data_IF_148434052362
#
_entry.id   IF_148434052362
#
_cell.length_a   1.000
_cell.length_b   1.000
_cell.length_c   1.000
_cell.angle_alpha   90.00
_cell.angle_beta   90.00
_cell.angle_gamma   90.00
#
_symmetry.space_group_name_H-M   'P 1'
#
loop_
_entity.id
_entity.type
_entity.pdbx_description
1 polymer ?
#
# COMPACT_ATOMS: atom_id res chain seq x y z
N UNK A 1 59.31 -43.58 27.41
CA UNK A 1 57.72 -42.66 26.87
C UNK A 1 57.34 -43.26 25.93
N UNK A 2 56.22 -44.66 25.34
CA UNK A 2 55.84 -44.89 24.22
C UNK A 2 54.70 -43.76 23.34
N UNK A 3 55.41 -43.73 22.19
CA UNK A 3 54.71 -43.06 21.20
C UNK A 3 53.58 -43.84 20.64
N UNK A 4 52.28 -44.11 20.57
CA UNK A 4 50.98 -44.79 20.25
C UNK A 4 50.46 -44.04 19.07
N UNK A 5 50.22 -44.82 18.08
CA UNK A 5 49.17 -44.24 16.72
C UNK A 5 47.81 -43.82 17.04
N UNK A 6 47.56 -42.92 16.06
CA UNK A 6 46.04 -42.55 15.88
C UNK A 6 45.36 -42.90 14.52
N UNK A 7 44.68 -43.77 14.35
CA UNK A 7 44.31 -44.62 13.25
C UNK A 7 43.18 -43.44 12.42
N UNK A 8 43.20 -43.51 11.31
CA UNK A 8 42.87 -42.99 9.47
C UNK A 8 41.31 -43.91 9.96
N UNK A 9 40.42 -43.12 10.07
CA UNK A 9 38.87 -43.52 9.51
C UNK A 9 38.24 -42.76 8.20
N UNK A 10 38.18 -44.11 7.18
CA UNK A 10 37.85 -43.32 6.30
C UNK A 10 36.08 -43.49 6.07
N UNK A 11 35.39 -42.16 5.91
CA UNK A 11 33.99 -41.79 5.85
C UNK A 11 33.75 -42.24 3.72
N UNK A 12 32.73 -43.15 3.92
CA UNK A 12 32.29 -43.81 2.72
C UNK A 12 31.25 -42.80 1.83
N UNK A 13 31.48 -42.52 0.93
CA UNK A 13 30.55 -41.14 -0.48
C UNK A 13 29.57 -42.23 -0.40
N UNK A 14 28.75 -41.93 0.09
CA UNK A 14 26.70 -42.18 -0.28
C UNK A 14 26.49 -40.94 -1.40
N UNK A 15 26.53 -41.59 -2.39
CA UNK A 15 25.58 -40.56 -3.45
C UNK A 15 24.12 -40.99 -3.26
N UNK A 16 24.10 -39.04 -3.29
CA UNK A 16 22.69 -39.03 -3.39
C UNK A 16 21.60 -38.27 -4.42
N UNK A 17 20.93 -39.02 -4.64
CA UNK A 17 20.10 -39.55 -5.93
C UNK A 17 19.45 -38.36 -6.18
N UNK A 18 19.65 -37.29 -6.52
CA UNK A 18 18.76 -35.77 -6.78
C UNK A 18 17.39 -36.31 -8.08
N UNK A 19 16.16 -36.35 -7.51
CA UNK A 19 15.23 -36.47 -8.56
C UNK A 19 14.95 -35.34 -8.44
N UNK A 20 14.70 -34.90 -9.45
CA UNK A 20 14.28 -34.16 -10.20
C UNK A 20 12.44 -33.41 -10.12
N UNK A 21 11.96 -33.17 -9.04
CA UNK A 21 10.33 -32.79 -8.76
C UNK A 21 10.19 -31.60 -10.28
N UNK A 22 9.46 -31.82 -10.96
CA UNK A 22 8.93 -31.09 -11.80
C UNK A 22 8.07 -30.20 -11.00
N UNK A 23 8.55 -28.49 -11.07
CA UNK A 23 7.20 -27.52 -11.00
C UNK A 23 6.25 -27.43 -11.75
N UNK A 24 5.20 -27.99 -10.92
CA UNK A 24 3.80 -27.38 -11.95
C UNK A 24 3.72 -25.97 -11.82
N UNK A 25 3.65 -25.62 -12.53
CA UNK A 25 3.05 -24.29 -12.20
C UNK A 25 1.40 -24.08 -12.21
N UNK A 26 1.38 -24.07 -10.33
CA UNK A 26 -0.23 -23.96 -10.39
C UNK A 26 -0.98 -22.54 -10.35
N UNK A 27 -1.37 -22.03 -11.13
CA UNK A 27 -1.94 -20.90 -11.16
C UNK A 27 -3.10 -20.68 -9.96
N UNK A 28 -2.39 -20.50 -8.55
CA UNK A 28 -3.72 -20.47 -7.94
C UNK A 28 -3.59 -18.83 -7.79
N UNK A 29 -4.86 -18.62 -8.56
CA UNK A 29 -5.88 -16.96 -8.04
C UNK A 29 -5.90 -17.63 -6.78
N UNK A 30 -5.76 -16.90 -5.62
CA UNK A 30 -5.90 -16.63 -4.35
C UNK A 30 -7.65 -16.92 -4.07
N UNK A 31 -7.91 -17.89 -3.43
CA UNK A 31 -9.04 -17.47 -2.78
C UNK A 31 -9.57 -16.81 -2.51
N UNK A 32 -8.39 -16.43 -1.60
CA UNK A 32 -8.63 -14.46 -0.79
C UNK A 32 -8.85 -13.37 -1.93
N UNK A 33 -8.17 -13.56 -2.77
CA UNK A 33 -8.30 -11.90 -3.45
C UNK A 33 -9.54 -12.32 -4.46
N UNK A 34 -10.26 -13.36 -4.44
CA UNK A 34 -11.61 -13.53 -5.15
C UNK A 34 -12.37 -13.21 -4.01
N UNK A 35 -12.55 -13.57 -2.85
CA UNK A 35 -13.29 -13.05 -1.70
C UNK A 35 -13.41 -11.87 -1.13
N UNK A 36 -11.79 -11.25 -1.30
CA UNK A 36 -12.09 -9.44 -1.23
C UNK A 36 -12.23 -8.91 -2.53
N UNK A 37 -12.25 -9.41 -3.63
CA UNK A 37 -12.91 -8.10 -4.94
C UNK A 37 -14.33 -8.45 -4.87
N UNK A 38 -14.49 -9.60 -4.63
CA UNK A 38 -16.47 -10.03 -4.22
C UNK A 38 -17.33 -9.22 -2.91
N UNK A 39 -15.98 -8.73 -1.71
CA UNK A 39 -16.38 -7.79 -1.08
C UNK A 39 -15.91 -6.00 -1.41
N UNK A 40 -15.07 -5.78 -2.15
CA UNK A 40 -15.00 -4.71 -2.93
C UNK A 40 -15.28 -3.82 -3.91
N UNK A 41 -16.25 -4.70 -4.93
CA UNK A 41 -17.19 -4.30 -6.10
C UNK A 41 -18.45 -3.62 -5.61
N UNK A 42 -18.95 -4.02 -3.89
CA UNK A 42 -19.73 -3.37 -3.15
C UNK A 42 -19.29 -1.75 -2.78
N UNK A 43 -17.91 -1.73 -2.15
CA UNK A 43 -18.25 -0.52 -1.06
C UNK A 43 -17.13 0.94 -2.02
N UNK A 44 -17.30 1.02 -2.94
CA UNK A 44 -16.41 2.01 -3.63
C UNK A 44 -16.55 3.45 -2.83
N UNK A 45 -17.87 3.73 -2.83
CA UNK A 45 -18.53 5.12 -2.98
C UNK A 45 -18.29 5.85 -1.41
N UNK A 46 -18.27 5.14 -0.31
CA UNK A 46 -18.90 5.22 0.38
C UNK A 46 -17.70 6.19 1.99
N UNK A 47 -16.75 5.21 1.57
CA UNK A 47 -15.67 4.44 3.18
C UNK A 47 -14.48 6.01 3.02
N UNK A 48 -13.95 6.20 1.43
CA UNK A 48 -12.83 7.00 2.11
C UNK A 48 -12.82 8.65 1.95
N UNK A 49 -14.78 8.94 2.01
CA UNK A 49 -14.83 10.27 2.43
C UNK A 49 -15.09 10.31 4.07
N UNK A 50 -15.49 9.00 4.80
CA UNK A 50 -15.12 9.35 6.12
C UNK A 50 -14.30 8.73 6.80
N UNK A 51 -13.62 8.47 6.69
CA UNK A 51 -12.11 8.29 7.31
C UNK A 51 -11.58 9.32 7.07
N UNK A 52 -11.56 10.29 6.33
CA UNK A 52 -11.15 11.66 5.63
C UNK A 52 -11.57 12.87 6.57
N UNK A 53 -12.85 12.73 6.80
CA UNK A 53 -13.27 13.71 7.86
C UNK A 53 -13.33 13.53 9.56
N UNK A 54 -12.63 12.09 9.87
CA UNK A 54 -12.32 12.26 11.24
C UNK A 54 -11.14 13.10 11.87
N UNK A 55 -11.08 14.06 11.08
CA UNK A 55 -10.74 15.76 11.55
C UNK A 55 -10.93 15.78 12.84
N UNK A 56 -10.72 14.93 13.80
CA UNK A 56 -10.98 15.94 15.21
C UNK A 56 -9.22 14.99 15.37
N UNK A 57 -8.59 16.61 15.82
CA UNK A 57 -7.36 16.12 16.13
C UNK A 57 -7.33 15.38 17.97
N UNK A 58 -6.46 14.91 17.87
CA UNK A 58 -6.69 14.02 18.79
C UNK A 58 -6.00 15.05 20.49
N UNK A 59 -5.55 16.06 19.57
CA UNK A 59 -5.04 17.13 20.66
C UNK A 59 -5.58 18.50 20.59
N UNK A 60 -6.27 19.64 21.57
CA UNK A 60 -6.35 20.64 21.18
C UNK A 60 -5.60 21.39 21.72
N UNK A 61 -5.12 22.15 20.53
CA UNK A 61 -4.16 23.28 21.05
C UNK A 61 -5.40 24.66 21.35
N UNK A 62 -5.55 25.29 22.88
CA UNK A 62 -6.47 25.77 23.07
C UNK A 62 -6.04 27.12 21.86
N UNK A 63 -7.36 28.02 21.91
CA UNK A 63 -8.23 28.67 21.21
C UNK A 63 -7.29 30.22 21.02
N UNK A 64 -7.31 30.74 19.87
CA UNK A 64 -7.87 32.23 19.17
C UNK A 64 -7.68 32.62 17.96
N UNK A 65 -8.67 33.33 17.93
CA UNK A 65 -9.35 34.09 16.52
C UNK A 65 -8.06 33.99 14.63
N UNK A 66 -9.01 34.46 14.27
CA UNK A 66 -10.03 35.51 14.18
C UNK A 66 -10.64 35.20 12.81
N UNK A 67 -12.09 35.50 13.15
CA UNK A 67 -13.20 35.81 12.08
C UNK A 67 -12.87 37.02 11.05
N UNK A 68 -12.85 36.86 9.50
CA UNK A 68 -13.54 37.78 8.58
C UNK A 68 -12.57 37.19 7.23
N UNK A 69 -13.79 36.81 6.50
CA UNK A 69 -15.03 37.77 5.68
C UNK A 69 -14.73 37.92 4.37
N UNK A 70 -15.79 36.99 3.74
CA UNK A 70 -16.60 37.05 2.19
C UNK A 70 -17.16 37.05 1.83
N UNK A 71 -17.85 38.11 0.72
CA UNK A 71 -19.14 38.29 0.12
C UNK A 71 -19.82 37.23 -0.54
N UNK A 72 -20.93 37.15 -0.36
CA UNK A 72 -22.05 36.54 -1.56
C UNK A 72 -21.95 37.29 -2.35
N UNK A 73 -21.62 35.90 -3.64
CA UNK A 73 -22.12 36.28 -5.11
C UNK A 73 -23.25 36.09 -5.39
N UNK A 74 -24.16 36.74 -5.86
CA UNK A 74 -26.01 36.04 -6.77
C UNK A 74 -25.32 34.80 -7.77
N UNK A 75 -26.50 34.39 -8.06
CA UNK A 75 -26.18 33.58 -9.44
C UNK A 75 -26.98 34.24 -10.37
N UNK A 76 -26.28 34.12 -11.88
CA UNK A 76 -26.93 34.18 -13.14
C UNK A 76 -28.24 33.37 -13.47
N UNK A 77 -28.66 33.94 -14.03
CA UNK A 77 -29.82 33.70 -14.79
C UNK A 77 -29.17 32.07 -15.78
N UNK A 78 -30.16 31.02 -15.44
CA UNK A 78 -29.77 29.97 -16.61
C UNK A 78 -31.02 30.27 -18.01
N UNK A 79 -30.59 30.31 -19.15
CA UNK A 79 -31.13 30.09 -20.83
C UNK A 79 -30.74 28.52 -21.07
N UNK A 80 -31.89 27.98 -21.02
CA UNK A 80 -32.24 26.18 -21.18
C UNK A 80 -32.04 25.79 -22.30
N UNK A 81 -31.24 25.22 -22.45
CA UNK A 81 -30.44 24.19 -23.72
C UNK A 81 -31.60 23.26 -23.79
N UNK A 82 -32.05 22.62 -24.92
CA UNK A 82 -32.26 21.78 -25.23
C UNK A 82 -32.16 20.65 -24.78
N UNK A 83 -32.61 19.45 -23.92
CA UNK A 83 -32.21 17.90 -23.67
C UNK A 83 -33.08 17.30 -24.83
N UNK A 84 -31.85 16.77 -25.54
CA UNK A 84 -32.22 15.43 -26.73
C UNK A 84 -31.79 14.92 -26.04
N UNK A 85 -32.62 13.40 -25.85
CA UNK A 85 -32.60 12.31 -24.90
C UNK A 85 -31.74 11.34 -26.09
N UNK A 86 -30.87 11.41 -26.50
CA UNK A 86 -29.64 10.53 -27.37
C UNK A 86 -29.12 9.83 -26.71
N UNK A 87 -29.71 8.56 -25.32
CA UNK A 87 -28.71 8.17 -24.47
C UNK A 87 -28.65 7.00 -25.70
N UNK A 88 -27.60 7.11 -26.31
CA UNK A 88 -27.00 5.64 -27.01
C UNK A 88 -25.25 5.87 -26.10
N UNK A 89 -25.38 5.94 -25.44
CA UNK A 89 -24.54 4.91 -24.43
C UNK A 89 -23.40 4.66 -24.84
N UNK A 90 -22.73 4.78 -25.70
CA UNK A 90 -22.03 3.60 -26.72
C UNK A 90 -20.70 2.80 -25.66
N UNK A 91 -21.10 1.53 -25.21
CA UNK A 91 -20.78 1.13 -24.47
C UNK A 91 -18.75 0.51 -24.59
N UNK A 92 -18.35 2.00 -25.45
CA UNK A 92 -16.75 1.97 -25.83
C UNK A 92 -16.29 1.88 -24.50
N UNK A 93 -16.16 0.24 -24.31
CA UNK A 93 -15.24 -0.38 -22.94
C UNK A 93 -13.51 0.53 -23.47
N UNK A 94 -14.08 2.23 -23.01
CA UNK A 94 -12.66 2.82 -23.04
C UNK A 94 -11.65 2.52 -21.96
N UNK A 95 -11.62 1.53 -21.43
CA UNK A 95 -10.80 0.60 -20.32
C UNK A 95 -9.33 1.06 -20.58
N UNK A 96 -8.54 2.02 -20.23
CA UNK A 96 -6.92 2.20 -20.70
C UNK A 96 -6.37 0.80 -20.71
N UNK A 97 -5.08 0.84 -21.74
CA UNK A 97 -4.74 -0.43 -21.53
C UNK A 97 -3.91 -0.59 -20.22
N UNK A 98 -4.16 -1.48 -19.24
CA UNK A 98 -3.45 -2.21 -18.02
C UNK A 98 -1.91 -1.84 -18.40
N UNK A 99 -1.42 -0.91 -17.82
CA UNK A 99 0.03 -1.06 -17.65
C UNK A 99 0.76 -2.16 -17.37
N UNK A 100 1.89 -2.47 -18.31
CA UNK A 100 2.74 -3.26 -18.26
C UNK A 100 3.37 -3.35 -16.98
N UNK A 101 3.55 -4.63 -16.32
CA UNK A 101 4.19 -4.16 -14.98
C UNK A 101 5.72 -3.61 -14.83
N UNK A 102 6.00 -3.12 -14.28
CA UNK A 102 7.73 -2.26 -14.30
C UNK A 102 8.99 -3.60 -14.30
N UNK A 103 9.93 -3.10 -15.05
CA UNK A 103 11.09 -3.64 -15.64
C UNK A 103 11.68 -4.08 -13.81
N UNK A 104 13.26 -4.56 -13.64
CA UNK A 104 13.44 -4.53 -12.57
C UNK A 104 14.85 -3.40 -12.45
N UNK A 105 14.93 -2.95 -12.99
CA UNK A 105 15.94 -1.75 -13.20
C UNK A 105 15.04 -0.10 -13.22
N UNK A 106 13.80 -0.07 -13.72
CA UNK A 106 12.00 0.74 -13.08
C UNK A 106 12.35 0.79 -11.61
N UNK A 107 12.15 -0.65 -11.40
CA UNK A 107 11.94 -0.98 -9.84
C UNK A 107 12.96 -0.20 -8.82
N UNK A 108 14.40 -0.47 -9.38
CA UNK A 108 15.23 0.15 -8.55
C UNK A 108 15.74 1.47 -8.86
N UNK A 109 15.40 2.08 -9.74
CA UNK A 109 15.40 2.89 -9.97
C UNK A 109 14.56 4.15 -8.89
N UNK A 110 13.11 3.62 -9.11
CA UNK A 110 11.82 3.92 -8.16
C UNK A 110 12.64 3.69 -6.44
N UNK A 111 12.97 2.20 -6.04
CA UNK A 111 13.74 2.62 -4.78
C UNK A 111 14.62 3.10 -4.51
N UNK A 112 15.87 4.42 -5.54
CA UNK A 112 16.68 5.17 -5.36
C UNK A 112 15.70 6.49 -4.94
N UNK A 113 14.88 6.50 -5.79
CA UNK A 113 14.40 7.41 -5.73
C UNK A 113 13.47 7.83 -4.33
N UNK A 114 12.54 7.07 -3.99
CA UNK A 114 12.24 7.05 -2.81
C UNK A 114 13.21 7.19 -1.53
N UNK A 115 14.08 6.35 -1.82
CA UNK A 115 15.84 6.72 -0.53
C UNK A 115 15.70 8.51 -0.88
N UNK A 116 15.92 8.84 -1.59
CA UNK A 116 16.07 10.23 -2.49
C UNK A 116 15.12 10.85 -1.31
N UNK A 117 14.11 10.65 -1.17
CA UNK A 117 12.67 11.72 -0.95
C UNK A 117 12.99 11.27 1.11
N UNK A 118 13.05 10.06 0.81
CA UNK A 118 13.82 9.63 2.87
C UNK A 118 14.62 10.46 3.29
N UNK A 119 15.58 10.32 2.45
CA UNK A 119 17.00 11.17 2.94
C UNK A 119 17.10 12.64 2.90
N UNK A 120 15.62 13.22 2.03
CA UNK A 120 15.91 14.20 1.71
C UNK A 120 14.73 14.75 2.76
N UNK A 121 14.06 14.13 4.06
CA UNK A 121 13.15 14.10 4.82
C UNK A 121 14.38 14.70 6.04
N UNK A 122 15.72 13.37 5.90
CA UNK A 122 16.23 13.78 7.06
C UNK A 122 17.13 14.81 7.07
N UNK A 123 17.59 15.35 5.56
CA UNK A 123 18.15 16.79 5.55
C UNK A 123 17.07 17.71 6.10
N UNK A 124 15.82 17.91 6.11
CA UNK A 124 14.78 18.46 6.35
C UNK A 124 15.32 18.93 8.11
N UNK A 125 15.34 18.15 8.54
CA UNK A 125 15.34 17.93 9.73
C UNK A 125 16.65 18.57 10.44
N UNK A 126 17.81 18.82 10.19
CA UNK A 126 18.88 19.50 9.82
C UNK A 126 19.49 20.65 9.52
N UNK A 127 18.46 20.74 8.22
CA UNK A 127 18.63 22.24 7.31
C UNK A 127 19.60 22.12 6.69
N UNK A 128 20.81 20.93 6.07
CA UNK A 128 22.07 21.07 5.47
C UNK A 128 21.36 21.33 3.87
N UNK A 129 21.65 22.28 3.91
CA UNK A 129 21.53 22.99 2.37
C UNK A 129 22.67 22.21 1.28
N UNK A 130 23.93 22.38 1.95
CA UNK A 130 25.11 21.52 0.95
C UNK A 130 24.67 20.30 0.78
N UNK A 131 23.87 19.59 1.70
CA UNK A 131 23.85 18.05 1.47
C UNK A 131 22.54 17.75 0.92
N UNK A 132 21.43 18.92 1.04
CA UNK A 132 19.93 18.47 0.21
C UNK A 132 20.69 18.85 -1.82
N UNK A 133 21.82 19.90 -1.96
CA UNK A 133 21.78 20.10 -3.12
C UNK A 133 22.65 19.47 -3.81
N UNK A 134 23.66 18.40 -2.63
CA UNK A 134 24.54 17.22 -3.40
C UNK A 134 23.19 16.09 -3.47
N UNK A 135 22.05 15.65 -2.82
CA UNK A 135 21.25 14.75 -3.83
C UNK A 135 20.86 15.39 -4.51
N UNK A 136 19.66 16.90 -5.04
CA UNK A 136 19.72 16.98 -6.17
C UNK A 136 20.34 16.96 -7.23
N UNK A 137 21.45 17.37 -7.20
CA UNK A 137 22.61 17.03 -8.27
C UNK A 137 22.69 15.31 -8.81
N UNK A 138 22.52 14.50 -7.45
CA UNK A 138 22.81 12.93 -7.76
C UNK A 138 21.98 12.18 -8.38
N UNK A 139 20.46 13.02 -8.05
CA UNK A 139 19.22 12.40 -8.58
C UNK A 139 18.95 12.85 -10.25
N UNK A 140 19.35 14.27 -10.46
CA UNK A 140 19.94 14.89 -11.86
C UNK A 140 20.75 13.78 -12.99
N UNK A 141 21.87 13.58 -12.09
CA UNK A 141 23.02 12.88 -12.94
C UNK A 141 22.65 11.35 -12.92
N UNK A 142 21.83 10.62 -12.38
CA UNK A 142 21.10 9.60 -12.79
C UNK A 142 19.62 9.38 -13.08
N UNK A 143 19.51 10.54 -13.86
CA UNK A 143 17.79 10.72 -14.48
C UNK A 143 17.00 10.00 -13.46
N UNK A 144 16.93 9.84 -12.31
CA UNK A 144 16.13 9.20 -11.59
C UNK A 144 14.38 10.08 -11.26
N UNK A 145 14.39 11.53 -11.68
CA UNK A 145 13.19 11.88 -11.32
C UNK A 145 12.16 11.13 -12.19
N UNK A 146 12.10 10.66 -13.38
CA UNK A 146 10.91 9.93 -14.48
C UNK A 146 10.61 8.31 -13.25
N UNK A 147 10.89 8.28 -12.09
CA UNK A 147 10.44 7.27 -11.57
C UNK A 147 9.65 7.81 -9.87
N UNK A 148 9.27 8.74 -10.29
CA UNK A 148 8.29 9.63 -9.69
C UNK A 148 7.19 10.30 -10.36
N UNK A 149 5.92 10.07 -9.29
CA UNK A 149 5.09 10.94 -10.21
C UNK A 149 5.03 12.36 -9.38
N UNK A 150 4.36 13.81 -10.08
CA UNK A 150 4.01 15.06 -10.15
C UNK A 150 4.67 15.58 -8.69
N UNK A 151 3.53 14.65 -7.65
CA UNK A 151 3.51 15.51 -6.51
C UNK A 151 4.78 15.12 -5.89
N UNK A 152 5.50 13.82 -5.95
CA UNK A 152 7.05 13.53 -5.51
C UNK A 152 7.83 14.50 -5.96
N UNK A 153 8.13 14.59 -7.62
CA UNK A 153 9.26 15.46 -8.07
C UNK A 153 8.69 17.13 -7.49
N UNK A 154 7.43 17.35 -7.63
CA UNK A 154 7.36 18.97 -6.90
C UNK A 154 7.61 18.43 -5.55
N UNK A 155 7.32 18.12 -4.48
CA UNK A 155 7.71 18.02 -3.23
C UNK A 155 9.85 17.95 -3.37
N UNK A 156 10.07 17.01 -3.73
CA UNK A 156 11.38 17.05 -3.75
C UNK A 156 12.18 17.73 -4.42
N UNK A 157 11.97 18.99 -5.48
CA UNK A 157 12.27 20.25 -5.41
C UNK A 157 12.09 21.50 -4.96
N UNK A 158 11.54 21.29 -3.52
CA UNK A 158 11.20 22.57 -2.74
C UNK A 158 12.50 22.71 -2.17
N UNK A 159 12.58 24.10 -1.83
CA UNK A 159 13.93 24.59 -1.68
C UNK A 159 14.31 23.59 0.14
N UNK A 160 15.13 23.88 0.23
CA UNK A 160 15.38 23.20 1.73
C UNK A 160 15.05 23.98 3.12
N UNK A 161 14.18 23.56 3.93
CA UNK A 161 13.08 24.25 4.80
C UNK A 161 12.21 24.50 4.06
N UNK A 162 11.67 24.00 3.66
CA UNK A 162 10.27 24.27 2.80
C UNK A 162 9.14 23.33 3.01
N UNK A 163 9.62 22.03 2.91
CA UNK A 163 8.49 20.89 3.95
C UNK A 163 8.10 21.20 5.29
N UNK A 164 7.00 21.30 4.82
CA UNK A 164 6.02 21.25 6.01
C UNK A 164 6.59 19.82 7.12
N UNK A 165 5.68 20.05 8.32
CA UNK A 165 5.73 18.58 8.68
C UNK A 165 5.17 17.51 8.81
N UNK A 166 3.87 17.79 7.97
CA UNK A 166 2.90 16.88 7.30
C UNK A 166 3.54 16.36 6.01
N UNK A 167 4.27 17.01 4.88
CA UNK A 167 5.23 16.54 4.32
C UNK A 167 6.24 16.07 5.06
N UNK A 168 6.86 15.73 5.48
CA UNK A 168 7.96 15.04 6.51
C UNK A 168 7.28 13.74 7.07
N UNK A 169 6.27 13.56 7.32
CA UNK A 169 5.37 12.82 8.25
C UNK A 169 5.02 11.55 7.40
N UNK A 170 4.19 12.70 5.84
CA UNK A 170 3.87 12.04 4.24
C UNK A 170 5.04 10.72 3.66
N UNK A 171 6.09 11.63 4.09
CA UNK A 171 7.40 10.77 3.68
C UNK A 171 7.76 9.69 4.38
N UNK A 172 7.66 9.90 5.49
CA UNK A 172 8.01 8.71 6.75
C UNK A 172 7.15 7.61 6.28
N UNK A 173 5.86 7.66 5.95
CA UNK A 173 5.16 6.62 5.75
C UNK A 173 5.74 5.66 4.19
N UNK A 174 6.58 6.42 3.10
CA UNK A 174 7.13 6.09 2.00
C UNK A 174 8.45 4.90 2.26
N UNK A 175 9.12 5.03 3.72
CA UNK A 175 9.40 3.95 3.86
C UNK A 175 9.31 2.47 3.86
N UNK A 176 7.97 2.21 3.96
CA UNK A 176 7.00 0.55 3.60
C UNK A 176 7.16 0.58 2.19
N UNK A 177 7.12 1.50 1.61
CA UNK A 177 7.45 1.42 -0.07
C UNK A 177 8.50 1.41 -0.50
N UNK A 178 9.55 1.61 0.50
CA UNK A 178 10.83 1.54 -0.42
C UNK A 178 11.59 0.09 0.66
N UNK A 179 10.90 -0.56 1.44
CA UNK A 179 11.29 -1.99 2.02
C UNK A 179 10.29 -2.47 1.08
N UNK A 180 9.39 -2.63 0.29
CA UNK A 180 8.63 -3.41 -0.66
C UNK A 180 9.41 -3.42 -1.90
N UNK A 181 9.88 -2.40 -2.50
CA UNK A 181 10.95 -2.01 -3.51
C UNK A 181 12.21 -3.11 -3.97
N UNK A 182 12.72 -2.91 -2.51
CA UNK A 182 14.24 -3.53 -2.27
C UNK A 182 14.21 -4.79 -1.52
N UNK A 183 13.07 -5.16 -1.21
CA UNK A 183 12.40 -7.11 -1.12
C UNK A 183 11.83 -7.49 -2.58
N UNK A 184 11.47 -6.82 -3.84
CA UNK A 184 11.44 -7.32 -4.67
C UNK A 184 11.91 -7.01 -5.53
N UNK A 185 13.28 -6.28 -5.41
CA UNK A 185 14.51 -6.63 -6.17
C UNK A 185 15.62 -7.44 -5.36
N UNK A 186 15.08 -8.33 -4.22
CA UNK A 186 15.91 -9.38 -3.76
C UNK A 186 16.74 -8.90 -2.81
N UNK A 187 16.91 -7.11 -1.88
CA UNK A 187 18.14 -6.79 -1.80
C UNK A 187 17.41 -6.80 -0.18
N UNK A 188 16.39 -7.06 0.30
CA UNK A 188 15.86 -6.91 1.69
C UNK A 188 15.06 -8.35 1.83
N UNK A 189 14.57 -7.80 2.94
CA UNK A 189 13.42 -9.22 3.53
C UNK A 189 12.24 -8.05 4.39
N UNK A 190 10.91 -8.13 3.98
CA UNK A 190 9.74 -6.87 4.55
C UNK A 190 9.40 -7.46 5.69
N UNK A 191 9.76 -8.31 6.82
CA UNK A 191 9.93 -8.71 8.48
C UNK A 191 8.18 -8.48 8.48
N UNK A 192 7.98 -8.58 9.76
CA UNK A 192 6.47 -8.56 10.05
C UNK A 192 5.96 -7.54 9.81
N UNK A 193 4.47 -7.26 9.40
CA UNK A 193 3.60 -6.27 9.06
C UNK A 193 3.48 -5.35 10.69
N UNK A 194 3.54 -5.57 11.81
CA UNK A 194 2.94 -4.92 13.10
C UNK A 194 4.36 -4.25 13.54
N UNK A 195 5.65 -4.12 12.87
CA UNK A 195 7.16 -3.34 12.76
C UNK A 195 7.01 -2.32 11.41
N UNK A 196 7.19 -1.17 11.62
CA UNK A 196 7.45 -0.34 10.80
C UNK A 196 9.45 -0.18 10.33
N UNK A 197 9.33 -0.18 8.76
CA UNK A 197 10.80 0.17 8.39
C UNK A 197 11.82 0.84 9.26
N UNK A 198 12.68 0.12 9.74
CA UNK A 198 14.16 0.63 9.89
C UNK A 198 14.89 0.88 8.38
N UNK A 199 14.34 2.85 8.98
CA UNK A 199 15.07 3.51 7.75
C UNK A 199 16.28 3.78 7.64
N UNK A 200 17.24 3.61 8.69
CA UNK A 200 18.76 3.16 8.65
C UNK A 200 19.05 1.83 7.88
N UNK A 201 18.60 1.15 8.59
CA UNK A 201 18.41 0.01 7.68
C UNK A 201 18.67 -0.30 6.63
N UNK A 202 17.48 0.18 6.00
CA UNK A 202 17.19 0.73 4.48
C UNK A 202 18.04 0.98 3.22
N UNK A 203 18.25 2.40 4.36
CA UNK A 203 19.40 3.21 3.26
C UNK A 203 21.01 2.74 3.39
N UNK A 204 21.01 2.15 4.19
CA UNK A 204 22.51 1.97 4.23
C UNK A 204 22.67 0.27 3.20
N UNK A 205 21.71 0.43 2.65
CA UNK A 205 22.04 -0.86 1.39
C UNK A 205 21.49 -0.35 -0.27
N UNK A 206 21.97 1.42 -0.02
CA UNK A 206 21.43 2.12 -1.22
C UNK A 206 22.79 2.92 -1.31
N UNK A 207 23.10 3.00 -2.84
CA UNK A 207 24.15 4.35 -3.16
C UNK A 207 23.81 5.28 -3.15
N UNK A 208 23.13 6.29 -2.12
CA UNK A 208 22.76 7.26 -2.33
C UNK A 208 23.79 8.52 -2.05
N UNK A 209 23.99 9.07 -2.86
CA UNK A 209 25.22 9.74 -2.89
C UNK A 209 26.45 9.44 -3.53
N UNK A 210 25.64 8.24 -3.94
CA UNK A 210 27.46 7.20 -4.40
C UNK A 210 27.11 6.93 -6.15
N UNK A 211 27.67 6.24 -6.80
CA UNK A 211 27.08 6.01 -8.15
C UNK A 211 26.02 4.65 -8.01
N UNK A 212 25.30 5.53 -8.92
CA UNK A 212 23.52 4.21 -9.12
C UNK A 212 24.09 3.21 -10.27
N UNK A 213 24.65 3.43 -10.94
CA UNK A 213 24.52 2.40 -12.56
C UNK A 213 24.40 0.98 -12.19
N UNK A 214 25.08 0.47 -11.05
CA UNK A 214 25.76 -0.41 -10.65
C UNK A 214 24.82 -1.85 -9.87
N UNK A 215 23.90 -0.13 -8.49
CA UNK A 215 22.99 -1.27 -8.26
C UNK A 215 21.32 -1.48 -9.38
N UNK A 216 21.07 -0.26 -10.54
CA UNK A 216 20.06 -0.71 -11.36
C UNK A 216 20.86 -1.74 -12.25
N UNK A 217 21.80 -1.60 -12.90
CA UNK A 217 22.16 -2.83 -13.79
C UNK A 217 22.24 -4.35 -12.98
N UNK A 218 22.46 -4.52 -11.64
CA UNK A 218 22.08 -5.59 -10.93
C UNK A 218 20.89 -5.95 -10.39
N UNK A 219 19.82 -5.15 -10.88
CA UNK A 219 18.23 -5.48 -10.02
C UNK A 219 18.13 -6.41 -10.63
N UNK A 220 17.26 -7.91 -9.90
CA UNK A 220 16.50 -8.75 -10.75
C UNK A 220 15.26 -9.25 -9.43
N UNK A 221 14.26 -8.64 -10.34
CA UNK A 221 12.95 -8.80 -10.12
C UNK A 221 12.80 -10.61 -8.99
N UNK A 222 12.30 -10.37 -8.25
CA UNK A 222 11.42 -11.63 -7.36
C UNK A 222 10.39 -12.50 -8.58
N UNK A 223 9.59 -13.60 -8.83
CA UNK A 223 9.01 -14.15 -9.49
C UNK A 223 7.43 -13.52 -9.09
N UNK A 224 7.38 -13.37 -10.42
CA UNK A 224 5.64 -12.29 -10.27
C UNK A 224 4.84 -12.90 -9.33
N UNK A 225 4.62 -14.73 -9.26
CA UNK A 225 3.99 -15.07 -8.02
C UNK A 225 3.69 -15.30 -6.72
N UNK A 226 5.12 -14.72 -6.48
CA UNK A 226 5.80 -14.34 -5.00
C UNK A 226 5.44 -13.00 -4.83
N UNK A 227 5.26 -12.08 -5.69
CA UNK A 227 5.23 -11.01 -5.79
C UNK A 227 2.92 -10.87 -5.53
N UNK A 228 2.62 -11.34 -6.11
CA UNK A 228 1.22 -12.01 -6.04
C UNK A 228 0.75 -12.58 -4.88
N UNK A 229 1.65 -13.69 -4.27
CA UNK A 229 1.26 -13.72 -2.69
C UNK A 229 1.23 -12.89 -1.71
N UNK A 230 2.44 -12.35 -1.95
CA UNK A 230 2.55 -10.73 -1.10
C UNK A 230 2.27 -9.36 -1.24
N UNK A 231 1.28 -9.55 -2.63
CA UNK A 231 -0.07 -8.75 -2.27
C UNK A 231 -1.07 -9.04 -1.41
N UNK A 232 -1.50 -10.39 -2.15
CA UNK A 232 -2.95 -11.03 -1.79
C UNK A 232 -2.53 -10.90 -0.15
N UNK A 233 -1.58 -11.28 0.49
CA UNK A 233 -1.41 -11.39 1.49
C UNK A 233 -1.50 -9.45 2.47
N UNK A 234 -1.35 -8.60 1.67
CA UNK A 234 -1.09 -7.26 2.57
C UNK A 234 -2.82 -6.59 2.30
N UNK A 235 -3.11 -6.90 0.81
CA UNK A 235 -4.81 -6.58 0.91
C UNK A 235 -5.73 -7.49 1.53
N UNK A 236 -5.19 -8.75 1.96
CA UNK A 236 -6.16 -9.57 2.94
C UNK A 236 -6.35 -8.73 4.63
N UNK A 237 -4.97 -8.61 4.92
CA UNK A 237 -4.09 -7.80 6.07
C UNK A 237 -5.22 -6.66 6.23
N UNK A 238 -4.81 -5.18 5.61
CA UNK A 238 -5.63 -4.04 5.21
C UNK A 238 -6.88 -4.39 5.57
N UNK A 239 -7.79 -5.73 4.74
CA UNK A 239 -9.05 -5.96 5.06
C UNK A 239 -9.54 -6.01 6.05
N UNK A 240 -9.07 -6.75 7.20
CA UNK A 240 -8.84 -7.45 8.09
C UNK A 240 -8.81 -6.06 8.72
N UNK A 241 -7.94 -5.31 9.16
CA UNK A 241 -7.13 -3.91 10.12
C UNK A 241 -8.95 -3.05 9.43
N UNK A 242 -9.26 -2.99 8.47
CA UNK A 242 -9.91 -2.00 8.45
C UNK A 242 -11.53 -2.01 8.77
N UNK A 243 -11.60 -3.42 8.67
CA UNK A 243 -13.02 -4.17 9.25
C UNK A 243 -12.94 -4.08 10.72
N UNK A 244 -12.07 -4.36 11.55
CA UNK A 244 -11.61 -4.29 13.05
C UNK A 244 -11.80 -2.47 13.14
N UNK A 245 -11.13 -1.78 12.96
CA UNK A 245 -11.26 -0.20 12.72
C UNK A 245 -12.69 0.50 12.42
N UNK A 246 -13.29 -0.33 11.70
CA UNK A 246 -15.16 0.08 11.35
C UNK A 246 -15.50 -0.68 12.74
N UNK A 247 -15.55 -1.81 13.14
CA UNK A 247 -15.99 -2.30 14.25
C UNK A 247 -15.74 -1.38 15.56
N UNK A 248 -14.74 -0.64 16.05
CA UNK A 248 -14.43 0.13 16.82
C UNK A 248 -15.54 1.49 16.72
N UNK A 249 -15.32 1.68 15.75
CA UNK A 249 -16.16 3.30 15.55
C UNK A 249 -17.99 3.05 15.92
N UNK A 250 -18.21 2.11 15.25
CA UNK A 250 -19.50 1.35 15.89
C UNK A 250 -19.63 1.87 17.13
N UNK A 251 -18.84 0.53 17.46
CA UNK A 251 -18.58 0.35 19.15
C UNK A 251 -18.93 1.87 19.74
N UNK A 252 -18.12 2.82 19.34
CA UNK A 252 -17.66 3.57 19.99
C UNK A 252 -18.78 5.14 20.22
N UNK A 253 -19.13 4.98 18.59
CA UNK A 253 -20.51 6.03 18.34
C UNK A 253 -22.15 4.97 17.82
N UNK A 254 -22.18 4.26 18.89
CA UNK A 254 -23.88 3.45 18.23
C UNK A 254 -24.96 3.55 17.94
N UNK A 255 -24.91 5.00 17.82
CA UNK A 255 -25.95 6.34 17.76
C UNK A 255 -25.83 6.67 15.88
N UNK A 256 -24.87 7.16 15.64
CA UNK A 256 -24.76 7.15 14.46
C UNK A 256 -24.14 6.16 13.42
N UNK A 257 -24.96 4.79 13.71
CA UNK A 257 -24.27 4.18 12.89
C UNK A 257 -25.70 3.42 12.38
N UNK A 258 -25.57 3.55 10.93
CA UNK A 258 -26.48 3.18 10.26
C UNK A 258 -26.42 2.18 9.27
N UNK A 259 -26.29 0.83 9.22
CA UNK A 259 -26.27 -0.26 7.86
C UNK A 259 -26.01 0.25 6.59
N UNK A 260 -25.63 -0.43 5.81
CA UNK A 260 -25.39 0.01 4.13
C UNK A 260 -25.88 -1.42 3.66
N UNK A 261 -26.13 -1.12 2.52
CA UNK A 261 -26.07 -2.50 1.54
C UNK A 261 -25.36 -3.36 1.69
N UNK A 262 -23.74 -3.11 1.60
CA UNK A 262 -22.44 -3.01 1.65
C UNK A 262 -22.44 -4.26 2.70
N UNK A 263 -22.31 -3.65 4.05
CA UNK A 263 -22.22 -4.51 5.47
C UNK A 263 -23.38 -5.54 5.02
N UNK A 264 -24.79 -5.23 4.58
CA UNK A 264 -25.97 -6.29 4.67
C UNK A 264 -25.15 -7.24 4.05
N UNK A 265 -24.64 -7.19 3.00
CA UNK A 265 -24.08 -8.30 1.77
C UNK A 265 -23.07 -9.00 2.06
N UNK A 266 -22.21 -8.39 3.02
CA UNK A 266 -20.72 -9.21 4.21
C UNK A 266 -21.50 -9.68 4.54
N UNK A 267 -22.55 -9.70 5.55
CA UNK A 267 -22.94 -10.52 6.60
C UNK A 267 -23.46 -11.34 5.96
N UNK A 268 -24.27 -11.54 4.96
CA UNK A 268 -25.17 -12.71 4.20
C UNK A 268 -23.92 -13.44 3.70
N UNK A 269 -22.30 -12.55 3.68
CA UNK A 269 -21.65 -13.97 2.51
C UNK A 269 -20.66 -14.28 3.69
N UNK A 270 -20.90 -13.88 5.08
CA UNK A 270 -19.79 -14.29 5.96
C UNK A 270 -20.51 -15.49 6.96
N UNK A 271 -22.22 -15.61 6.72
CA UNK A 271 -23.28 -16.64 7.23
C UNK A 271 -23.14 -17.77 6.44
N UNK A 272 -22.62 -17.89 5.31
CA UNK A 272 -22.33 -19.00 4.70
C UNK A 272 -20.69 -19.64 5.53
N UNK A 273 -20.01 -18.57 5.51
CA UNK A 273 -18.61 -19.60 6.60
C UNK A 273 -18.79 -19.72 7.92
N UNK A 274 -20.41 -19.42 8.61
CA UNK A 274 -20.53 -20.02 10.17
C UNK A 274 -20.45 -18.87 11.14
N UNK A 275 -20.76 -17.60 10.56
CA UNK A 275 -21.09 -16.51 11.22
C UNK A 275 -22.61 -16.91 11.92
N UNK A 276 -23.21 -16.53 13.40
CA UNK A 276 -24.32 -16.94 13.82
C UNK A 276 -24.63 -15.24 13.95
N UNK A 277 -25.31 -14.82 12.22
CA UNK A 277 -26.18 -13.53 11.77
C UNK A 277 -27.12 -13.23 12.87
N UNK A 278 -27.96 -14.36 13.23
CA UNK A 278 -29.52 -14.55 14.17
C UNK A 278 -29.35 -14.26 15.53
N UNK A 279 -27.82 -14.70 16.47
CA UNK A 279 -27.60 -14.46 17.34
C UNK A 279 -27.22 -13.18 17.85
N UNK A 280 -26.23 -12.74 17.21
CA UNK A 280 -26.01 -11.22 17.08
C UNK A 280 -26.75 -10.26 16.79
N UNK A 281 -27.77 -10.28 15.85
CA UNK A 281 -29.35 -9.83 15.52
C UNK A 281 -30.03 -9.47 16.86
N UNK A 282 -30.45 -10.50 17.70
CA UNK A 282 -30.76 -10.83 18.79
C UNK A 282 -30.50 -9.51 20.08
N UNK A 283 -29.22 -9.28 19.46
CA UNK A 283 -28.65 -8.35 20.71
C UNK A 283 -28.64 -6.83 19.96
N UNK A 284 -28.98 -6.72 18.89
CA UNK A 284 -29.29 -5.24 18.55
C UNK A 284 -28.07 -5.04 16.56
N UNK A 285 -28.65 -4.61 16.12
CA UNK A 285 -28.17 -4.47 15.01
C UNK A 285 -26.47 -3.52 15.17
N UNK A 286 -26.44 -2.82 15.73
CA UNK A 286 -24.78 -2.61 16.47
C UNK A 286 -24.15 -3.69 16.71
N UNK A 287 -24.73 -4.53 17.35
CA UNK A 287 -24.07 -6.33 17.68
C UNK A 287 -23.20 -6.84 16.84
N UNK A 288 -24.99 -6.88 16.05
CA UNK A 288 -24.70 -7.01 14.65
C UNK A 288 -23.72 -7.75 13.68
N UNK A 289 -23.25 -6.19 13.32
CA UNK A 289 -22.49 -5.24 12.88
C UNK A 289 -21.07 -5.34 13.46
N UNK A 290 -20.98 -5.23 14.05
CA UNK A 290 -19.61 -5.30 14.95
C UNK A 290 -19.09 -6.48 15.35
N UNK A 291 -19.94 -7.52 15.33
CA UNK A 291 -19.46 -9.05 15.23
C UNK A 291 -19.50 -9.89 14.11
N UNK A 292 -20.06 -9.30 13.06
CA UNK A 292 -20.07 -9.65 11.73
C UNK A 292 -18.56 -9.30 11.41
N UNK A 293 -18.12 -7.92 11.33
CA UNK A 293 -16.88 -7.45 10.79
C UNK A 293 -15.80 -8.05 11.55
N UNK A 294 -15.86 -8.08 13.06
CA UNK A 294 -14.61 -8.83 13.49
C UNK A 294 -14.87 -10.38 13.24
N UNK A 295 -15.97 -11.26 12.87
CA UNK A 295 -15.77 -12.13 12.36
C UNK A 295 -15.00 -12.28 10.92
N UNK A 296 -15.59 -11.88 10.18
CA UNK A 296 -14.37 -11.25 8.78
C UNK A 296 -13.65 -11.27 8.40
N UNK A 297 -12.79 -10.01 9.50
CA UNK A 297 -11.41 -10.11 10.31
C UNK A 297 -10.69 -11.60 10.42
N UNK A 298 -11.06 -11.89 11.26
CA UNK A 298 -10.70 -13.21 12.22
C UNK A 298 -10.57 -13.75 10.69
N UNK A 299 -11.71 -14.22 9.86
CA UNK A 299 -11.93 -15.49 9.22
C UNK A 299 -10.57 -14.93 7.94
N UNK A 300 -10.42 -13.57 7.38
CA UNK A 300 -9.43 -13.31 6.89
C UNK A 300 -7.83 -14.11 6.90
N UNK A 301 -7.65 -13.58 8.27
CA UNK A 301 -6.29 -14.04 8.94
C UNK A 301 -6.29 -15.27 9.22
N UNK A 302 -6.91 -16.04 9.57
CA UNK A 302 -7.26 -17.60 9.85
C UNK A 302 -6.63 -17.97 8.39
N UNK A 303 -7.55 -17.97 6.89
CA UNK A 303 -7.46 -17.96 5.48
C UNK A 303 -5.41 -17.85 5.54
N UNK A 304 -5.14 -16.33 5.77
CA UNK A 304 -3.66 -16.04 5.66
C UNK A 304 -3.00 -17.12 6.06
N UNK A 305 -2.69 -17.53 7.59
CA UNK A 305 -1.91 -18.21 8.33
C UNK A 305 -2.60 -19.66 8.91
N UNK A 306 -3.21 -20.02 7.59
CA UNK A 306 -3.42 -21.61 7.58
C UNK A 306 -2.14 -22.26 7.80
N UNK A 307 -1.97 -23.32 7.99
CA UNK A 307 -1.09 -24.53 8.39
C UNK A 307 -0.05 -24.65 6.51
N UNK A 308 0.73 -24.44 6.90
CA UNK A 308 1.46 -24.62 5.73
C UNK A 308 1.65 -23.15 5.14
N UNK A 309 1.00 -22.24 5.52
CA UNK A 309 1.36 -20.80 4.87
C UNK A 309 3.00 -20.67 4.99
N UNK A 310 3.92 -20.08 3.78
CA UNK A 310 5.24 -19.64 4.14
C UNK A 310 5.49 -18.04 5.15
N UNK A 311 4.33 -17.76 5.32
CA UNK A 311 4.09 -16.36 5.83
C UNK A 311 3.93 -16.86 7.62
N UNK A 312 4.49 -17.83 8.15
CA UNK A 312 3.89 -17.87 9.47
C UNK A 312 4.74 -16.96 10.34
N UNK A 313 5.90 -16.44 9.85
CA UNK A 313 6.85 -15.31 10.61
C UNK A 313 6.39 -14.21 10.85
N UNK A 314 4.52 -13.75 10.11
CA UNK A 314 3.94 -12.98 9.89
C UNK A 314 3.01 -12.50 10.14
N UNK A 315 2.19 -14.07 10.66
CA UNK A 315 0.98 -14.06 11.79
C UNK A 315 0.66 -13.19 12.68
N UNK A 316 -0.11 -12.95 12.08
CA UNK A 316 -0.83 -11.98 13.89
C UNK A 316 -1.98 -12.49 14.44
N UNK A 317 -2.20 -12.95 15.81
CA UNK A 317 -3.42 -13.66 16.15
C UNK A 317 -4.27 -12.58 15.79
N UNK A 318 -5.50 -13.33 15.71
CA UNK A 318 -7.03 -12.39 15.10
C UNK A 318 -6.96 -11.68 16.82
N UNK A 319 -6.70 -12.31 18.29
CA UNK A 319 -7.67 -11.74 19.65
C UNK A 319 -6.40 -10.55 19.18
N UNK A 320 -5.28 -10.36 18.69
CA UNK A 320 -4.51 -9.15 18.78
C UNK A 320 -4.95 -7.99 18.35
N UNK A 321 -5.69 -8.25 17.40
CA UNK A 321 -6.11 -6.69 16.80
C UNK A 321 -7.47 -6.25 17.47
N UNK A 322 -8.03 -6.90 18.55
CA UNK A 322 -8.83 -6.34 19.18
C UNK A 322 -8.82 -6.06 20.37
N UNK A 323 -7.22 -6.55 21.34
CA UNK A 323 -6.89 -6.18 22.17
C UNK A 323 -5.75 -5.45 21.89
N UNK A 324 -5.56 -4.61 20.78
CA UNK A 324 -4.23 -3.71 20.53
C UNK A 324 -5.18 -2.12 20.51
N UNK A 325 -4.43 -1.00 20.81
CA UNK A 325 -4.16 -0.02 21.41
C UNK A 325 -5.15 1.10 19.84
N UNK A 326 -5.05 1.95 19.82
CA UNK A 326 -5.81 2.39 18.63
C UNK A 326 -4.51 2.93 18.08
N UNK A 327 -3.57 3.49 18.41
CA UNK A 327 -1.71 3.95 17.76
C UNK A 327 -1.47 2.86 17.03
N UNK A 328 -1.45 1.93 17.54
CA UNK A 328 -0.81 0.35 17.37
C UNK A 328 -1.48 -0.20 16.12
N UNK A 329 -3.51 0.24 15.64
CA UNK A 329 -3.74 -0.34 14.78
C UNK A 329 -3.89 0.57 13.81
N UNK A 330 -3.36 1.81 14.20
CA UNK A 330 -3.42 2.96 13.24
C UNK A 330 -2.10 3.02 12.46
N UNK A 331 -0.90 2.24 13.70
CA UNK A 331 0.53 1.78 12.55
C UNK A 331 0.17 0.57 12.14
N UNK A 332 -0.23 -0.10 11.96
CA UNK A 332 -0.43 -1.30 11.25
C UNK A 332 -1.27 -0.97 9.90
N UNK A 333 -2.19 -0.49 10.12
CA UNK A 333 -2.99 0.21 9.58
C UNK A 333 -2.22 1.15 8.21
N UNK A 334 -1.58 2.15 8.38
CA UNK A 334 -0.68 2.93 7.65
C UNK A 334 0.84 1.76 7.14
N UNK A 335 0.81 1.09 7.77
CA UNK A 335 2.49 0.10 7.30
C UNK A 335 1.47 -1.16 6.04
N UNK A 336 0.59 -1.50 6.28
CA UNK A 336 -0.07 -2.56 5.60
C UNK A 336 -0.83 -1.81 4.06
N UNK A 337 -1.02 -0.68 3.94
CA UNK A 337 -1.89 0.42 3.20
C UNK A 337 -0.47 0.83 1.98
N UNK A 338 0.62 1.34 3.12
CA UNK A 338 1.72 1.87 2.01
C UNK A 338 2.57 0.64 1.37
N UNK A 339 2.38 -0.81 1.50
CA UNK A 339 2.25 -2.28 1.14
C UNK A 339 1.52 -2.65 -0.02
N UNK A 340 0.24 -2.39 0.04
CA UNK A 340 -0.56 -2.82 -0.82
C UNK A 340 -0.55 -2.18 -2.35
N UNK A 341 -0.22 -0.28 -1.89
CA UNK A 341 0.13 0.77 -2.86
C UNK A 341 1.45 0.77 -3.81
N UNK A 342 2.21 -0.05 -2.68
CA UNK A 342 3.29 -0.51 -3.24
C UNK A 342 3.55 -1.94 -4.42
N UNK A 343 2.59 -2.51 -3.65
CA UNK A 343 2.55 -4.17 -4.28
C UNK A 343 1.12 -4.00 -6.07
N UNK A 344 0.72 -3.06 -5.86
CA UNK A 344 -0.22 -2.57 -6.73
C UNK A 344 0.48 -1.83 -8.15
N UNK A 345 1.73 -0.94 -7.10
CA UNK A 345 2.40 -0.11 -8.51
C UNK A 345 3.44 -1.10 -8.75
N UNK A 346 3.66 -2.48 -8.12
CA UNK A 346 4.59 -3.55 -8.69
C UNK A 346 4.31 -4.23 -9.91
N UNK A 347 2.65 -4.19 -9.81
CA UNK A 347 2.14 -4.86 -11.12
C UNK A 347 1.60 -4.35 -12.10
N UNK A 348 1.20 -2.51 -11.57
CA UNK A 348 0.32 -2.38 -12.72
C UNK A 348 1.51 -1.20 -13.30
N UNK A 349 2.44 -0.44 -12.72
CA UNK A 349 3.33 0.19 -13.01
C UNK A 349 3.02 1.82 -12.92
N UNK A 350 3.63 2.54 -13.35
CA UNK A 350 2.51 3.91 -13.24
C UNK A 350 1.58 4.13 -14.03
N UNK A 351 0.02 4.78 -13.93
CA UNK A 351 -0.71 5.02 -14.69
C UNK A 351 -0.99 6.41 -14.87
N UNK A 352 0.31 6.89 -15.71
CA UNK A 352 0.34 8.55 -16.15
C UNK A 352 -0.31 8.53 -17.53
N UNK A 353 -1.28 8.72 -17.24
CA UNK A 353 -1.59 9.26 -18.74
C UNK A 353 -0.96 10.02 -19.58
N UNK A 354 -0.08 9.04 -20.50
CA UNK A 354 0.05 10.11 -21.22
C UNK A 354 -0.69 10.84 -22.01
N UNK A 355 -0.36 11.91 -21.80
CA UNK A 355 -1.19 13.60 -22.49
C UNK A 355 -1.04 13.42 -24.15
N UNK A 356 -0.75 12.43 -24.82
CA UNK A 356 -0.86 12.44 -26.05
C UNK A 356 -1.68 12.63 -27.35
N UNK A 357 -2.73 13.56 -25.98
CA UNK A 357 -4.11 13.80 -27.70
C UNK A 357 -4.58 15.05 -27.59
N UNK A 358 -3.14 16.01 -26.78
CA UNK A 358 -3.35 17.56 -27.70
C UNK A 358 -2.55 18.02 -28.56
N UNK A 359 -1.79 16.73 -29.49
CA UNK A 359 -0.99 17.05 -30.51
C UNK A 359 -1.56 17.01 -31.84
N UNK A 360 -3.09 17.36 -31.87
CA UNK A 360 -3.49 16.95 -33.40
C UNK A 360 -4.72 18.09 -33.66
N UNK A 361 -4.34 19.18 -33.43
CA UNK A 361 -5.53 20.53 -33.68
C UNK A 361 -5.34 21.60 -34.22
N UNK A 362 -3.72 22.03 -34.45
CA UNK A 362 -3.47 22.65 -34.98
C UNK A 362 -2.68 22.84 -36.57
N UNK A 363 -3.40 21.58 -37.29
CA UNK A 363 -2.20 21.70 -38.66
C UNK A 363 -3.61 22.95 -39.60
N UNK A 364 -4.41 23.13 -39.34
CA UNK A 364 -5.46 24.00 -40.34
C UNK A 364 -5.78 25.55 -40.11
N UNK A 365 -4.95 25.82 -39.90
CA UNK A 365 -5.32 27.30 -39.54
C UNK A 365 -4.05 28.50 -40.78
N UNK A 366 -3.49 27.68 -41.85
CA UNK A 366 -2.98 28.52 -42.49
C UNK A 366 -3.49 28.11 -44.38
N UNK A 367 -4.78 28.90 -44.40
CA UNK A 367 -5.46 29.04 -45.83
C UNK A 367 -5.99 30.44 -46.04
#
# INVERSE_FOLDING_TARGET
>A
MVRGPQAVTKVSSSNNDRRRIGRGTVRVASPIRARIESAHDVRHDGYVARMATIKKPLFDPDEATATEGMPVREPATATGVPVTDDDDFDDRDDSAPIAAPPEADVVAGRALMVAALVERSRIEATRDVARAKALSEWVDVHGLFGNLGPEGVDLFERAPGEWSDDDIDAVDWTTEELRVLLWAIGKTELGPASARADVNALLSQLPVLEPADAFIDSAVLRDAAEIDVQRALAEALLEAVRSEAWARTISEDPQSFEPDADLEELLESIEADGFDRKAAAAQGAVHEAVSGLRFWSRSLLRELFSSGSPHEQQKLDSSDLVSWDDATLGTLLGVVHARVEAFEWLQEGDEYETDDGDEDDDEDQLV
#
